data_IF_403673009316
#
_entry.id   IF_403673009316
#
_cell.length_a   1.000
_cell.length_b   1.000
_cell.length_c   1.000
_cell.angle_alpha   90.00
_cell.angle_beta   90.00
_cell.angle_gamma   90.00
#
_symmetry.space_group_name_H-M   'P 1'
#
loop_
_entity.id
_entity.type
_entity.pdbx_description
1 polymer ?
#
# COMPACT_ATOMS: atom_id res chain seq x y z
N UNK A 1 -12.31 -9.90 -15.12
CA UNK A 1 -11.38 -9.64 -13.99
C UNK A 1 -11.87 -9.88 -12.18
N UNK A 2 -12.70 -9.09 -11.93
CA UNK A 2 -13.06 -9.76 -10.68
C UNK A 2 -13.85 -11.03 -10.44
N UNK A 3 -14.55 -11.52 -11.51
CA UNK A 3 -15.00 -13.17 -11.90
C UNK A 3 -13.55 -14.13 -11.42
N UNK A 4 -12.38 -13.80 -11.90
CA UNK A 4 -11.12 -14.57 -12.64
C UNK A 4 -10.50 -14.27 -10.75
N UNK A 5 -10.45 -13.30 -10.25
CA UNK A 5 -10.00 -13.11 -8.84
C UNK A 5 -10.70 -13.79 -7.93
N UNK A 6 -11.86 -13.65 -7.78
CA UNK A 6 -12.91 -14.75 -7.16
C UNK A 6 -12.53 -16.47 -7.54
N UNK A 7 -12.37 -16.84 -8.91
CA UNK A 7 -12.00 -18.18 -8.83
C UNK A 7 -10.33 -19.07 -8.93
N UNK A 8 -9.40 -17.34 -8.61
CA UNK A 8 -8.55 -17.59 -8.04
C UNK A 8 -8.31 -18.05 -6.72
N UNK A 9 -8.98 -17.32 -5.93
CA UNK A 9 -9.22 -17.70 -4.46
C UNK A 9 -9.74 -18.59 -3.68
N UNK A 10 -8.77 -19.13 -3.40
CA UNK A 10 -9.29 -20.58 -2.95
C UNK A 10 -9.11 -21.92 -3.61
N UNK A 11 -8.76 -21.77 -5.00
CA UNK A 11 -8.75 -22.50 -5.81
C UNK A 11 -7.38 -23.28 -5.47
N UNK A 12 -7.00 -24.50 -6.31
CA UNK A 12 -5.61 -25.14 -6.18
C UNK A 12 -4.41 -24.44 -7.45
N UNK A 13 -3.43 -23.95 -6.95
CA UNK A 13 -2.21 -23.61 -7.91
C UNK A 13 -2.55 -24.00 -9.61
N UNK A 14 -2.41 -25.24 -9.57
CA UNK A 14 -2.65 -25.52 -10.81
C UNK A 14 -3.81 -25.14 -11.64
N UNK A 15 -5.09 -25.35 -11.14
CA UNK A 15 -6.27 -24.69 -11.48
C UNK A 15 -6.58 -23.44 -11.73
N UNK A 16 -5.50 -22.75 -10.77
CA UNK A 16 -5.56 -21.21 -10.93
C UNK A 16 -4.81 -20.64 -12.21
N UNK A 17 -3.75 -21.55 -12.40
CA UNK A 17 -2.91 -20.84 -13.61
C UNK A 17 -2.95 -20.25 -14.60
N UNK A 18 -3.95 -21.12 -15.40
CA UNK A 18 -4.84 -20.03 -16.81
C UNK A 18 -5.50 -18.65 -16.15
N UNK A 19 -6.21 -18.79 -15.00
CA UNK A 19 -7.04 -17.96 -14.93
C UNK A 19 -6.20 -16.90 -14.62
N UNK A 20 -4.52 -17.20 -13.47
CA UNK A 20 -3.56 -16.11 -12.96
C UNK A 20 -3.03 -15.26 -14.29
N UNK A 21 -2.77 -16.29 -15.19
CA UNK A 21 -1.68 -15.48 -16.58
C UNK A 21 -3.27 -14.88 -17.16
N UNK A 22 -4.33 -14.91 -17.19
CA UNK A 22 -5.24 -13.94 -17.87
C UNK A 22 -5.47 -13.04 -17.32
N UNK A 23 -5.40 -12.87 -15.89
CA UNK A 23 -5.79 -11.81 -15.03
C UNK A 23 -4.56 -10.32 -14.91
N UNK A 24 -3.35 -11.47 -14.58
CA UNK A 24 -2.18 -10.55 -15.01
C UNK A 24 -1.68 -9.50 -16.43
N UNK A 25 -2.66 -10.56 -17.57
CA UNK A 25 -2.20 -9.83 -18.94
C UNK A 25 -3.42 -8.97 -18.98
N UNK A 26 -4.67 -8.84 -17.97
CA UNK A 26 -5.89 -7.56 -18.45
C UNK A 26 -5.54 -6.43 -17.63
N UNK A 27 -4.75 -6.72 -16.38
CA UNK A 27 -4.20 -6.05 -15.38
C UNK A 27 -2.86 -5.07 -15.53
N UNK A 28 -2.41 -5.61 -16.43
CA UNK A 28 -0.51 -5.48 -16.74
C UNK A 28 0.18 -5.59 -15.60
N UNK A 29 -0.13 -6.63 -14.64
CA UNK A 29 0.53 -6.64 -13.55
C UNK A 29 1.25 -8.25 -13.51
N UNK A 30 1.92 -8.12 -12.43
CA UNK A 30 2.70 -9.60 -12.11
C UNK A 30 2.10 -10.17 -10.48
N UNK A 31 0.98 -10.13 -10.90
CA UNK A 31 0.65 -11.05 -9.22
C UNK A 31 1.02 -12.43 -9.40
N UNK A 32 0.93 -13.03 -7.98
CA UNK A 32 1.33 -14.82 -7.56
C UNK A 32 0.24 -14.97 -7.13
N UNK A 33 0.04 -16.17 -7.38
CA UNK A 33 -1.38 -17.18 -6.86
C UNK A 33 -1.48 -16.81 -5.53
N UNK A 34 -0.73 -16.44 -4.49
CA UNK A 34 -1.17 -16.13 -3.61
C UNK A 34 -2.03 -15.32 -3.19
N UNK A 35 -1.25 -13.99 -4.10
CA UNK A 35 -1.62 -12.42 -3.70
C UNK A 35 -3.14 -12.30 -3.89
N UNK A 36 -4.04 -13.47 -4.09
CA UNK A 36 -5.69 -13.74 -4.53
C UNK A 36 -5.85 -14.36 -3.16
N UNK A 37 -5.00 -15.19 -2.50
CA UNK A 37 -5.42 -16.11 -1.09
C UNK A 37 -6.03 -15.13 0.14
N UNK A 38 -7.44 -15.35 -0.02
CA UNK A 38 -7.74 -14.96 1.43
C UNK A 38 -8.64 -13.02 0.92
N UNK A 39 -8.78 -12.78 -0.17
CA UNK A 39 -10.08 -11.64 -0.32
C UNK A 39 -10.78 -12.02 0.11
N UNK A 40 -11.88 -12.59 0.40
CA UNK A 40 -13.16 -12.87 1.00
C UNK A 40 -13.16 -12.20 2.49
N UNK A 41 -11.65 -12.02 2.92
CA UNK A 41 -11.44 -11.74 4.11
C UNK A 41 -11.15 -10.26 4.87
N UNK A 42 -11.66 -9.46 3.44
CA UNK A 42 -11.27 -8.03 3.58
C UNK A 42 -11.98 -7.05 2.57
N UNK A 43 -12.82 -8.16 1.86
CA UNK A 43 -13.80 -7.21 1.00
C UNK A 43 -14.32 -8.19 -0.50
N UNK A 44 -15.33 -7.36 -1.16
CA UNK A 44 -15.54 -7.71 -2.45
C UNK A 44 -14.34 -8.27 -3.62
N UNK A 45 -14.12 -8.95 -4.05
CA UNK A 45 -13.06 -9.12 -5.23
C UNK A 45 -12.77 -8.15 -6.39
N UNK A 46 -14.42 -7.37 -6.60
CA UNK A 46 -14.63 -6.04 -7.32
C UNK A 46 -13.96 -5.02 -6.82
N UNK A 47 -13.82 -4.83 -5.22
CA UNK A 47 -12.90 -3.82 -4.67
C UNK A 47 -11.66 -3.81 -4.47
N UNK A 48 -11.17 -5.22 -4.32
CA UNK A 48 -9.85 -5.21 -4.79
C UNK A 48 -9.19 -4.89 -6.28
N UNK A 49 -10.04 -5.77 -7.11
CA UNK A 49 -9.99 -5.46 -8.53
C UNK A 49 -9.36 -3.98 -9.24
N UNK A 50 -10.81 -3.16 -8.38
CA UNK A 50 -10.67 -1.29 -8.51
C UNK A 50 -8.92 -1.06 -8.01
N UNK A 51 -8.84 -1.44 -6.67
CA UNK A 51 -7.33 -1.00 -5.83
C UNK A 51 -6.42 -1.27 -6.97
N UNK A 52 -5.85 -2.41 -7.79
CA UNK A 52 -5.06 -2.91 -8.31
C UNK A 52 -5.21 -2.18 -9.51
N UNK A 53 -6.13 -1.90 -10.53
CA UNK A 53 -6.39 -0.94 -11.75
C UNK A 53 -6.15 0.57 -11.31
N UNK A 54 -6.88 0.99 -9.82
CA UNK A 54 -6.30 1.92 -9.61
C UNK A 54 -4.89 2.59 -9.38
N UNK A 55 -3.78 1.59 -9.27
CA UNK A 55 -2.75 1.34 -8.74
C UNK A 55 -2.05 1.73 -10.48
N UNK A 56 -2.92 1.30 -11.30
CA UNK A 56 -1.81 1.11 -13.06
C UNK A 56 -2.19 2.26 -13.55
N UNK A 57 -3.49 2.82 -13.30
CA UNK A 57 -3.96 3.84 -13.77
C UNK A 57 -3.98 5.63 -13.17
N UNK A 58 -3.63 5.50 -12.02
CA UNK A 58 -3.44 6.67 -11.76
C UNK A 58 -2.01 7.10 -11.44
N UNK A 59 -1.96 8.55 -11.86
CA UNK A 59 -0.46 8.96 -11.76
C UNK A 59 -0.58 10.38 -11.16
N UNK A 60 0.18 10.25 -10.59
CA UNK A 60 0.64 12.09 -10.06
C UNK A 60 0.11 13.10 -10.82
N UNK A 61 -0.80 14.33 -10.61
CA UNK A 61 -1.11 15.82 -11.26
C UNK A 61 0.04 16.30 -11.67
N UNK A 62 0.78 16.88 -12.32
CA UNK A 62 1.54 18.36 -12.31
C UNK A 62 0.76 19.45 -11.58
N UNK A 63 1.47 20.04 -10.48
CA UNK A 63 0.94 21.18 -10.35
C UNK A 63 -0.15 21.26 -9.38
N UNK A 64 -0.65 20.31 -9.09
CA UNK A 64 -1.95 20.26 -8.34
C UNK A 64 -2.18 21.29 -7.28
N UNK A 65 -3.08 22.27 -7.24
CA UNK A 65 -3.49 23.10 -6.48
C UNK A 65 -3.64 22.87 -4.62
N UNK A 66 -3.80 23.46 -3.75
CA UNK A 66 -4.46 23.08 -2.55
C UNK A 66 -5.40 23.35 -2.46
N UNK A 67 -6.78 24.24 -3.72
CA UNK A 67 -7.72 24.22 -3.29
C UNK A 67 -8.24 22.84 -4.19
N UNK A 68 -7.70 22.24 -5.66
CA UNK A 68 -8.28 20.85 -6.05
C UNK A 68 -7.55 19.56 -4.67
N UNK A 69 -6.63 20.08 -3.80
CA UNK A 69 -6.25 18.92 -3.19
C UNK A 69 -7.41 18.80 -1.92
N UNK A 70 -7.87 19.94 -1.47
CA UNK A 70 -9.56 20.58 -1.03
C UNK A 70 -10.17 19.59 -1.16
N UNK A 71 -10.35 19.82 -2.97
CA UNK A 71 -11.36 18.80 -3.43
C UNK A 71 -11.40 17.44 -3.18
N UNK A 72 -10.09 17.12 -3.82
CA UNK A 72 -10.15 15.31 -3.53
C UNK A 72 -10.34 14.79 -2.16
N UNK A 73 -9.84 15.93 -0.83
CA UNK A 73 -9.83 15.37 0.55
C UNK A 73 -11.66 15.45 0.86
N UNK A 74 -12.26 16.53 0.33
CA UNK A 74 -14.05 16.33 0.72
C UNK A 74 -14.25 14.71 -0.29
N UNK A 75 -13.67 15.18 -1.11
CA UNK A 75 -14.40 13.76 -1.88
C UNK A 75 -14.14 12.08 -1.30
N UNK A 76 -13.12 12.27 -0.78
CA UNK A 76 -12.40 11.35 0.28
C UNK A 76 -12.93 11.14 0.72
N UNK A 77 -14.33 11.49 1.44
CA UNK A 77 -15.16 11.32 2.91
C UNK A 77 -16.34 10.59 2.36
N UNK A 78 -16.70 9.76 2.65
CA UNK A 78 -18.01 8.59 2.13
C UNK A 78 -18.95 9.37 2.14
N UNK A 79 -19.50 10.10 3.24
CA UNK A 79 -20.51 10.90 2.89
C UNK A 79 -20.71 11.76 1.83
N UNK A 80 -19.84 12.09 1.06
CA UNK A 80 -19.70 12.90 0.26
C UNK A 80 -19.62 12.88 -0.97
N UNK A 81 -18.98 11.44 -1.55
CA UNK A 81 -19.53 10.62 -2.83
C UNK A 81 -19.03 9.14 -2.63
N UNK A 82 -20.06 8.27 -3.21
CA UNK A 82 -20.09 6.81 -3.37
C UNK A 82 -18.68 6.51 -4.10
N UNK A 83 -18.14 7.33 -4.86
CA UNK A 83 -16.86 6.94 -5.05
C UNK A 83 -15.80 7.30 -4.73
N UNK A 84 -15.73 7.66 -3.47
CA UNK A 84 -14.50 8.24 -2.32
C UNK A 84 -13.33 6.86 -2.35
N UNK A 85 -13.38 6.26 -2.55
CA UNK A 85 -12.45 4.65 -2.57
C UNK A 85 -11.61 5.51 -3.94
N UNK A 86 -11.85 5.63 -5.40
CA UNK A 86 -11.21 6.55 -6.35
C UNK A 86 -10.45 7.31 -5.97
N UNK A 87 -11.18 8.31 -5.49
CA UNK A 87 -10.54 10.15 -4.69
C UNK A 87 -9.29 9.65 -4.21
N UNK A 88 -9.11 8.41 -3.25
CA UNK A 88 -8.80 8.43 -1.93
C UNK A 88 -7.39 7.61 -2.60
N UNK A 89 -7.55 7.41 -3.66
CA UNK A 89 -5.99 6.73 -4.17
C UNK A 89 -5.69 8.11 -5.51
N UNK A 90 -6.31 9.24 -5.72
CA UNK A 90 -5.92 10.40 -6.33
C UNK A 90 -5.26 11.38 -5.48
N UNK A 91 -5.75 11.12 -4.33
CA UNK A 91 -5.11 12.05 -3.21
C UNK A 91 -4.06 11.67 -2.75
N UNK A 92 -3.47 10.15 -2.59
CA UNK A 92 -2.92 10.09 -2.23
C UNK A 92 -1.24 10.22 -2.94
N UNK A 93 -1.86 9.51 -4.16
CA UNK A 93 -0.92 10.05 -5.16
C UNK A 93 -0.47 11.24 -5.30
N UNK A 94 -0.72 12.49 -4.83
CA UNK A 94 -0.71 13.96 -4.93
C UNK A 94 -0.45 14.77 -3.88
N UNK A 95 0.39 13.82 -2.98
CA UNK A 95 0.41 14.23 -1.36
C UNK A 95 1.62 13.49 -0.58
N UNK A 96 2.53 13.78 0.26
CA UNK A 96 3.77 13.56 0.69
C UNK A 96 3.25 12.65 1.54
N UNK A 97 1.92 12.57 2.11
CA UNK A 97 1.18 11.45 3.59
C UNK A 97 0.89 10.43 3.25
N UNK A 98 1.43 9.14 4.20
CA UNK A 98 1.76 7.79 3.14
C UNK A 98 0.45 7.38 3.36
N UNK A 99 -0.37 7.33 4.53
CA UNK A 99 -1.29 7.00 5.05
C UNK A 99 -2.77 7.77 4.82
N UNK A 100 -3.13 8.22 3.93
CA UNK A 100 -4.13 9.20 3.45
C UNK A 100 -5.89 8.55 3.92
N UNK A 101 -6.07 7.24 3.85
CA UNK A 101 -6.89 6.41 4.59
C UNK A 101 -7.35 6.41 6.17
N UNK A 102 -5.77 6.40 6.58
CA UNK A 102 -6.19 6.95 8.02
C UNK A 102 -6.66 8.34 8.85
N UNK A 103 -5.93 9.17 8.02
CA UNK A 103 -6.42 10.57 7.69
C UNK A 103 -8.08 10.76 7.87
N UNK A 104 -8.73 9.54 6.62
CA UNK A 104 -10.13 10.07 6.83
C UNK A 104 -11.40 9.46 8.11
N UNK A 105 -10.53 7.60 8.00
CA UNK A 105 -11.30 7.20 8.48
C UNK A 105 -11.28 6.83 9.96
N UNK A 106 -9.98 7.37 10.44
CA UNK A 106 -9.32 6.82 11.85
C UNK A 106 -8.54 8.11 12.11
N UNK A 107 -8.97 9.65 12.22
CA UNK A 107 -8.22 10.66 12.20
C UNK A 107 -7.60 11.01 13.49
N UNK A 108 -8.49 10.42 14.68
CA UNK A 108 -7.93 10.41 15.62
C UNK A 108 -6.62 9.42 16.01
N UNK A 109 -6.46 8.53 15.44
CA UNK A 109 -5.26 7.63 15.63
C UNK A 109 -4.02 7.92 15.05
N UNK A 110 -4.04 8.85 13.93
CA UNK A 110 -3.12 9.29 13.27
C UNK A 110 -2.67 10.45 14.22
N UNK A 111 -0.79 9.87 14.95
CA UNK A 111 -0.05 10.98 15.35
C UNK A 111 0.18 12.55 14.91
N UNK A 112 -0.26 13.20 16.00
CA UNK A 112 -0.11 14.76 15.33
C UNK A 112 -0.78 15.43 14.97
N UNK A 113 -2.00 14.85 14.54
CA UNK A 113 -3.52 15.09 14.22
C UNK A 113 -4.53 15.06 14.84
N UNK A 114 -4.75 14.18 15.57
CA UNK A 114 -5.81 13.65 16.73
C UNK A 114 -7.33 14.10 16.63
N UNK A 115 -7.74 14.68 15.22
CA UNK A 115 -8.95 15.20 15.22
C UNK A 115 -9.90 14.17 14.98
N UNK A 116 -11.17 14.82 15.38
CA UNK A 116 -12.37 13.58 15.59
C UNK A 116 -13.28 13.40 13.88
N UNK A 117 -13.38 14.91 14.00
CA UNK A 117 -14.18 15.26 12.33
C UNK A 117 -13.32 16.56 11.74
N UNK A 118 -12.10 15.75 11.21
CA UNK A 118 -12.15 16.91 10.73
C UNK A 118 -12.20 17.43 9.38
N UNK A 119 -11.75 18.55 9.04
CA UNK A 119 -12.55 19.13 7.72
C UNK A 119 -11.64 18.99 6.49
N UNK A 120 -11.79 19.25 5.05
CA UNK A 120 -11.18 18.47 3.96
C UNK A 120 -9.69 20.04 3.97
N UNK A 121 -10.10 20.99 4.69
CA UNK A 121 -9.37 21.95 4.87
C UNK A 121 -8.05 21.13 5.91
N UNK A 122 -8.38 21.10 7.03
CA UNK A 122 -7.74 20.91 8.27
C UNK A 122 -6.71 19.25 7.87
N UNK A 123 -7.43 18.74 6.98
CA UNK A 123 -6.59 17.17 6.68
C UNK A 123 -5.39 18.39 5.54
N UNK A 124 -5.38 18.75 4.65
CA UNK A 124 -4.68 19.41 3.23
C UNK A 124 -3.39 20.14 4.16
N UNK A 125 -4.09 20.98 4.89
CA UNK A 125 -2.90 21.98 5.86
C UNK A 125 -2.00 20.72 6.49
N UNK A 126 -3.03 20.06 6.99
CA UNK A 126 -1.60 19.10 8.19
C UNK A 126 -0.95 18.10 6.93
N UNK A 127 -1.11 17.29 5.82
CA UNK A 127 -0.58 16.62 4.61
C UNK A 127 0.46 17.81 4.07
N UNK A 128 0.38 18.64 3.31
CA UNK A 128 0.95 19.41 2.97
C UNK A 128 2.34 19.98 4.18
N UNK A 129 2.27 19.78 5.03
CA UNK A 129 2.91 20.60 6.10
C UNK A 129 3.60 19.34 6.80
N UNK A 130 3.46 17.87 6.32
CA UNK A 130 3.78 16.60 6.71
C UNK A 130 5.40 16.80 6.58
N UNK A 131 6.29 16.30 7.35
CA UNK A 131 7.89 15.92 7.13
C UNK A 131 8.08 14.75 7.58
N UNK A 132 8.48 13.86 6.13
CA UNK A 132 9.20 12.35 6.87
C UNK A 132 10.58 12.67 7.48
N UNK A 133 9.88 11.56 8.87
CA UNK A 133 11.18 11.19 9.56
C UNK A 133 11.85 9.84 9.09
N UNK A 134 13.09 10.20 8.25
CA UNK A 134 13.89 9.58 8.14
C UNK A 134 14.91 8.43 9.00
N UNK A 135 14.53 7.35 9.10
CA UNK A 135 15.52 6.29 9.79
C UNK A 135 16.74 5.73 8.99
N UNK A 136 17.39 5.32 10.15
CA UNK A 136 18.76 5.04 9.72
C UNK A 136 18.51 3.46 9.44
N UNK A 137 19.66 2.64 8.52
CA UNK A 137 19.56 1.45 8.39
C UNK A 137 18.96 0.37 9.18
N UNK A 138 20.18 1.34 10.42
CA UNK A 138 20.20 0.36 11.70
C UNK A 138 18.80 0.36 12.39
N UNK A 139 17.90 1.31 12.60
CA UNK A 139 16.74 1.88 13.00
C UNK A 139 15.85 0.68 12.28
N UNK A 140 15.62 0.70 10.71
CA UNK A 140 14.83 0.45 9.83
C UNK A 140 15.10 -1.37 9.90
N UNK A 141 16.12 -1.46 10.37
CA UNK A 141 16.29 -2.93 10.33
C UNK A 141 16.22 -3.47 11.84
N UNK A 142 15.98 -2.91 12.74
CA UNK A 142 15.39 -3.12 14.51
C UNK A 142 13.59 -2.76 14.23
N UNK A 143 13.32 -1.76 13.94
CA UNK A 143 12.21 -2.16 13.39
C UNK A 143 11.54 -3.12 12.74
N UNK A 144 11.53 -3.66 11.31
CA UNK A 144 11.59 -4.61 10.75
C UNK A 144 11.35 -5.97 11.42
N UNK A 145 12.76 -6.21 12.06
CA UNK A 145 12.77 -7.24 13.15
C UNK A 145 12.42 -7.52 14.28
N UNK A 146 11.81 -6.41 14.82
CA UNK A 146 10.51 -6.19 16.02
C UNK A 146 9.54 -6.53 15.09
N UNK A 147 8.85 -5.93 13.98
CA UNK A 147 7.69 -6.35 13.76
C UNK A 147 7.11 -7.73 13.08
N UNK A 148 8.69 -8.98 12.72
CA UNK A 148 8.14 -9.98 12.46
C UNK A 148 8.42 -11.08 13.49
N UNK A 149 9.09 -10.69 14.75
CA UNK A 149 9.22 -11.50 15.67
C UNK A 149 8.36 -10.96 17.57
N UNK A 150 7.61 -9.95 17.01
CA UNK A 150 7.27 -9.04 18.42
C UNK A 150 5.86 -8.06 18.00
N UNK A 151 5.41 -7.29 18.60
CA UNK A 151 4.02 -6.12 18.19
C UNK A 151 5.25 -5.01 18.60
N UNK A 152 4.93 -4.10 17.53
CA UNK A 152 5.54 -2.71 17.45
C UNK A 152 4.12 -1.99 18.27
N UNK A 153 4.71 -1.04 19.21
CA UNK A 153 4.06 0.26 19.12
C UNK A 153 3.32 1.35 17.67
N UNK A 154 2.51 1.50 18.47
CA UNK A 154 1.75 2.58 17.11
C UNK A 154 2.40 3.10 16.71
N UNK A 155 2.95 4.05 17.58
CA UNK A 155 4.32 5.06 16.79
C UNK A 155 5.50 4.30 16.16
N UNK A 156 5.97 2.75 16.51
CA UNK A 156 6.76 2.32 16.20
C UNK A 156 6.02 2.03 14.38
N UNK A 157 5.20 1.54 14.56
CA UNK A 157 4.25 0.70 13.55
C UNK A 157 4.19 2.10 12.11
N UNK A 158 3.81 3.23 12.57
CA UNK A 158 3.76 4.36 11.84
C UNK A 158 5.01 5.06 11.20
N UNK A 159 6.43 4.78 11.92
CA UNK A 159 7.92 5.00 11.52
C UNK A 159 7.94 4.22 10.48
N UNK A 160 7.87 2.59 10.87
CA UNK A 160 7.99 1.92 9.73
C UNK A 160 7.27 1.69 8.41
N UNK A 161 6.38 2.10 8.55
CA UNK A 161 5.14 2.15 7.47
C UNK A 161 5.58 2.95 6.80
N UNK A 162 5.82 4.97 7.06
CA UNK A 162 6.11 5.65 6.36
C UNK A 162 7.31 5.49 5.96
N UNK A 163 8.29 4.36 6.30
CA UNK A 163 9.50 4.50 5.55
C UNK A 163 9.86 3.39 4.71
N UNK A 164 8.81 2.64 4.83
CA UNK A 164 9.03 1.54 3.57
C UNK A 164 7.63 1.58 3.02
N UNK A 165 6.79 2.85 2.52
CA UNK A 165 5.77 3.04 2.22
C UNK A 165 4.79 2.66 1.42
N UNK A 166 5.63 1.79 0.30
CA UNK A 166 5.47 0.79 -0.91
C UNK A 166 4.58 -0.65 -0.20
N UNK A 167 5.54 -1.04 1.11
CA UNK A 167 5.51 -2.40 1.58
C UNK A 167 4.10 -1.95 2.52
N UNK A 168 3.00 -3.13 2.43
CA UNK A 168 2.04 -3.42 3.71
C UNK A 168 2.90 -4.52 4.47
N UNK A 169 2.95 -4.28 5.61
CA UNK A 169 4.03 -3.89 6.58
C UNK A 169 3.39 -5.58 6.87
N UNK A 170 2.27 -6.33 7.18
CA UNK A 170 2.20 -7.56 7.19
C UNK A 170 2.65 -8.64 6.30
N UNK A 171 1.73 -7.98 5.26
CA UNK A 171 2.74 -8.44 3.38
C UNK A 171 4.12 -9.03 3.45
N UNK A 172 4.44 -7.89 4.11
CA UNK A 172 6.35 -7.78 4.04
C UNK A 172 6.82 -8.73 4.69
N UNK A 173 6.23 -8.93 5.44
CA UNK A 173 6.46 -9.97 6.77
C UNK A 173 6.34 -11.33 6.65
N UNK A 174 5.27 -11.79 5.83
CA UNK A 174 4.85 -13.04 5.50
C UNK A 174 5.71 -13.22 4.05
N UNK A 175 5.84 -12.56 3.32
CA UNK A 175 6.81 -12.66 2.25
C UNK A 175 8.16 -12.73 2.65
N UNK A 176 8.83 -12.11 3.21
CA UNK A 176 10.17 -12.29 3.50
C UNK A 176 10.21 -13.80 4.41
N UNK A 177 9.03 -13.93 5.02
CA UNK A 177 9.44 -15.27 6.02
C UNK A 177 9.61 -16.57 4.78
N UNK A 178 8.46 -16.73 3.84
CA UNK A 178 7.92 -17.75 3.14
C UNK A 178 9.89 -17.75 2.10
N UNK A 179 10.18 -16.41 1.58
CA UNK A 179 11.49 -16.53 0.90
C UNK A 179 12.54 -16.72 1.85
N UNK A 180 12.51 -16.86 3.14
CA UNK A 180 13.65 -16.48 4.36
C UNK A 180 14.99 -15.90 4.14
N UNK A 181 14.31 -14.59 3.98
CA UNK A 181 15.66 -13.60 3.86
C UNK A 181 15.23 -12.93 5.14
N UNK A 182 16.48 -12.58 5.79
CA UNK A 182 16.94 -12.05 6.92
C UNK A 182 16.30 -10.19 6.78
N UNK A 183 15.83 -9.72 8.25
CA UNK A 183 15.29 -8.78 8.19
C UNK A 183 16.43 -7.61 7.64
N UNK A 184 17.66 -7.80 8.32
CA UNK A 184 18.64 -6.89 7.51
C UNK A 184 19.19 -7.23 6.49
N UNK A 185 19.18 -8.14 6.04
CA UNK A 185 19.10 -8.67 4.25
C UNK A 185 17.89 -7.54 3.48
N UNK A 186 16.78 -7.96 3.98
CA UNK A 186 15.33 -7.08 3.53
C UNK A 186 15.81 -5.81 2.82
N UNK A 187 15.66 -5.20 4.17
CA UNK A 187 16.59 -3.70 4.39
C UNK A 187 17.29 -3.51 3.30
N UNK A 188 18.01 -4.36 3.23
CA UNK A 188 19.44 -3.87 2.10
C UNK A 188 19.05 -4.20 0.93
N UNK A 189 18.37 -5.17 0.41
CA UNK A 189 17.69 -5.36 -0.85
C UNK A 189 16.70 -4.46 -1.22
N UNK A 190 15.83 -3.62 -0.05
CA UNK A 190 14.74 -2.80 -0.43
C UNK A 190 15.66 -1.63 -0.18
N UNK A 191 16.43 -0.86 0.15
CA UNK A 191 17.21 0.28 -0.36
C UNK A 191 17.81 0.12 -1.33
N UNK A 192 18.21 -1.22 -1.96
CA UNK A 192 18.98 -1.19 -3.21
C UNK A 192 18.05 -1.33 -4.46
N UNK A 193 16.69 -1.12 -4.31
CA UNK A 193 15.36 -1.37 -5.36
C UNK A 193 15.78 -2.76 -5.61
N UNK A 194 15.81 -4.01 -5.18
CA UNK A 194 16.08 -5.44 -5.54
C UNK A 194 14.41 -5.80 -4.86
N UNK A 195 14.25 -5.91 -3.76
CA UNK A 195 13.10 -5.81 -3.38
C UNK A 195 11.95 -4.47 -3.84
N UNK A 196 10.93 -4.97 -4.75
CA UNK A 196 10.47 -3.89 -5.04
C UNK A 196 8.74 -4.31 -5.04
N UNK A 197 7.51 -3.08 -4.78
CA UNK A 197 6.46 -3.76 -4.65
C UNK A 197 5.55 -3.15 -5.95
N UNK A 198 4.81 -3.69 -6.94
CA UNK A 198 4.61 -4.08 -8.14
C UNK A 198 2.87 -3.64 -7.98
N UNK A 199 2.56 -2.92 -7.89
CA UNK A 199 0.66 -3.12 -7.83
C UNK A 199 0.29 -3.75 -6.69
N UNK A 200 0.80 -3.78 -5.90
CA UNK A 200 0.19 -4.63 -4.11
C UNK A 200 1.14 -5.87 -4.19
N UNK A 201 2.15 -6.29 -5.43
CA UNK A 201 2.67 -7.36 -5.09
C UNK A 201 4.31 -7.39 -4.94
N UNK A 202 4.71 -7.96 -3.69
CA UNK A 202 6.00 -7.99 -3.82
C UNK A 202 6.93 -8.74 -4.49
N UNK A 203 8.03 -8.39 -4.73
CA UNK A 203 8.95 -8.99 -5.66
C UNK A 203 9.95 -8.52 -5.35
N UNK A 204 11.00 -9.89 -5.74
CA UNK A 204 12.74 -10.01 -5.58
C UNK A 204 12.98 -9.82 -6.88
N UNK A 205 13.54 -8.48 -7.93
CA UNK A 205 14.10 -8.57 -9.17
C UNK A 205 15.56 -9.17 -9.08
N UNK A 206 15.76 -10.07 -10.31
CA UNK A 206 16.71 -10.60 -10.69
C UNK A 206 18.22 -9.84 -10.59
N UNK A 207 19.44 -9.89 -9.96
CA UNK A 207 20.34 -9.48 -10.18
C UNK A 207 20.68 -9.37 -11.64
N UNK A 208 21.16 -7.92 -12.36
CA UNK A 208 21.18 -7.47 -13.16
C UNK A 208 22.54 -7.49 -14.03
N UNK A 209 23.41 -8.77 -13.53
CA UNK A 209 24.65 -8.93 -14.17
C UNK A 209 24.73 -10.75 -14.04
N UNK A 210 23.65 -11.16 -15.32
CA UNK A 210 23.69 -12.35 -15.88
C UNK A 210 23.30 -11.93 -17.85
N UNK A 211 24.27 -11.18 -18.04
CA UNK A 211 24.43 -11.22 -19.64
C UNK A 211 25.59 -11.26 -19.86
#
# INVERSE_FOLDING_TARGET
MAQLADWIDGASREESEAWLSEFNQLSETSHEFEDFQGLYGGGEHIDWVRLVLYSVIIQPAENVTRDELVELAHRCMPENDDDFEAYLEIFSKNVPYPDISDLIFWPTHVPGFHKEEPTADEIVDFVLNYKKTNLSKHELTKLLSKHINDTLTKEEFYLLSENLEDFELNSLSFWLQRHQIAPQQAIELILAGKIVVNHGTITLLPDELSR
#
